data_IF_285333095888
#
_entry.id   IF_285333095888
#
_cell.length_a   1.000
_cell.length_b   1.000
_cell.length_c   1.000
_cell.angle_alpha   90.00
_cell.angle_beta   90.00
_cell.angle_gamma   90.00
#
_symmetry.space_group_name_H-M   'P 1'
#
loop_
_entity.id
_entity.type
_entity.pdbx_description
1 polymer ?
#
# COMPACT_ATOMS: atom_id res chain seq x y z
N UNK A 1 5.80 -21.64 -17.13
CA UNK A 1 4.97 -20.68 -16.78
C UNK A 1 6.17 -19.51 -16.23
N UNK A 2 5.85 -18.26 -16.40
CA UNK A 2 6.95 -17.11 -15.59
C UNK A 2 6.02 -17.30 -14.17
N UNK A 3 6.82 -17.33 -13.15
CA UNK A 3 6.41 -17.30 -11.64
C UNK A 3 5.37 -16.44 -11.40
N UNK A 4 5.08 -15.29 -12.06
CA UNK A 4 4.64 -14.17 -11.95
C UNK A 4 2.91 -14.47 -12.12
N UNK A 5 3.09 -14.69 -13.61
CA UNK A 5 1.68 -15.02 -14.10
C UNK A 5 0.92 -16.31 -13.38
N UNK A 6 1.70 -17.62 -12.84
CA UNK A 6 1.68 -18.65 -11.87
C UNK A 6 0.98 -17.38 -10.60
N UNK A 7 1.64 -16.78 -10.09
CA UNK A 7 1.03 -16.53 -8.72
C UNK A 7 0.09 -15.50 -8.90
N UNK A 8 -0.27 -14.41 -10.08
CA UNK A 8 -1.59 -13.99 -10.31
C UNK A 8 -3.12 -14.69 -10.72
N UNK A 9 -2.72 -16.12 -11.21
CA UNK A 9 -3.70 -16.86 -11.18
C UNK A 9 -4.07 -17.52 -10.09
N UNK A 10 -3.05 -18.32 -9.20
CA UNK A 10 -3.45 -19.03 -8.29
C UNK A 10 -3.84 -18.03 -7.31
N UNK A 11 -3.56 -17.04 -7.32
CA UNK A 11 -3.96 -15.82 -6.07
C UNK A 11 -5.32 -15.34 -6.77
N UNK A 12 -5.44 -15.03 -7.77
CA UNK A 12 -7.02 -14.18 -8.62
C UNK A 12 -6.63 -13.16 -8.48
N UNK A 13 -5.61 -12.41 -8.30
CA UNK A 13 -5.06 -11.24 -8.27
C UNK A 13 -5.82 -10.45 -9.33
N UNK A 14 -6.00 -9.15 -9.32
CA UNK A 14 -6.64 -8.07 -10.26
C UNK A 14 -5.52 -6.82 -9.95
N UNK A 15 -5.73 -6.07 -11.24
CA UNK A 15 -4.93 -4.69 -11.10
C UNK A 15 -5.41 -3.68 -10.24
N UNK A 16 -4.48 -2.84 -9.47
CA UNK A 16 -4.59 -2.05 -8.33
C UNK A 16 -3.98 -0.91 -8.71
N UNK A 17 -5.25 0.43 -8.46
CA UNK A 17 -4.95 1.75 -8.91
C UNK A 17 -3.60 2.04 -8.78
N UNK A 18 -3.43 1.49 -7.62
CA UNK A 18 -1.57 2.91 -7.06
C UNK A 18 -0.52 1.87 -8.17
N UNK A 19 -0.36 0.64 -8.96
CA UNK A 19 -0.05 -0.21 -9.67
C UNK A 19 0.19 -1.06 -8.88
N UNK A 20 0.92 -2.89 -9.61
CA UNK A 20 0.66 -3.86 -8.78
C UNK A 20 -0.57 -4.39 -9.00
N UNK A 21 -0.42 -6.04 -8.15
CA UNK A 21 -2.13 -6.64 -8.25
C UNK A 21 -2.21 -7.15 -7.17
N UNK A 22 -3.56 -7.06 -6.34
CA UNK A 22 -4.23 -7.23 -5.63
C UNK A 22 -5.67 -8.06 -5.30
N UNK A 23 -5.55 -8.66 -4.42
CA UNK A 23 -7.04 -9.22 -3.62
C UNK A 23 -7.91 -9.15 -2.46
N UNK A 24 -8.76 -9.13 -2.40
CA UNK A 24 -9.15 -8.54 -1.21
C UNK A 24 -9.64 -9.85 -0.40
N UNK A 25 -8.88 -10.20 0.89
CA UNK A 25 -8.90 -11.85 1.56
C UNK A 25 -9.98 -11.41 2.69
N UNK A 26 -10.07 -10.44 3.15
CA UNK A 26 -11.14 -9.99 4.48
C UNK A 26 -11.59 -9.07 4.16
N UNK A 27 -12.67 -8.58 5.02
CA UNK A 27 -13.37 -7.45 5.31
C UNK A 27 -14.14 -7.88 6.05
N UNK A 28 -14.04 -7.10 7.76
CA UNK A 28 -15.05 -7.46 8.65
C UNK A 28 -16.35 -7.19 8.59
N UNK A 29 -16.74 -7.58 9.43
CA UNK A 29 -18.47 -7.94 9.29
C UNK A 29 -18.98 -6.99 10.40
N UNK A 30 -17.50 -6.44 11.73
CA UNK A 30 -17.77 -5.99 12.86
C UNK A 30 -17.32 -4.27 12.14
N UNK A 31 -18.35 -3.20 12.31
CA UNK A 31 -17.80 -1.87 12.40
C UNK A 31 -17.38 -1.15 13.36
N UNK A 32 -16.47 -0.21 13.11
CA UNK A 32 -16.26 0.44 14.34
C UNK A 32 -16.38 2.32 13.52
N UNK A 33 -16.68 3.06 14.73
CA UNK A 33 -16.86 4.49 14.00
C UNK A 33 -15.54 5.41 14.41
N UNK A 34 -15.08 5.85 13.83
CA UNK A 34 -13.89 6.92 13.34
C UNK A 34 -14.51 8.07 14.60
N UNK A 35 -13.30 8.81 14.99
CA UNK A 35 -13.66 10.10 15.60
C UNK A 35 -14.18 11.49 14.24
N UNK A 36 -14.17 11.08 12.98
CA UNK A 36 -14.95 11.78 12.19
C UNK A 36 -16.26 11.51 11.94
N UNK A 37 -16.90 10.54 12.42
CA UNK A 37 -17.72 9.78 12.59
C UNK A 37 -18.35 9.20 11.33
N UNK A 38 -17.08 8.41 10.12
CA UNK A 38 -16.57 7.52 9.15
C UNK A 38 -17.35 6.07 10.21
N UNK A 39 -17.97 5.49 9.16
CA UNK A 39 -17.76 3.64 9.60
C UNK A 39 -17.27 3.04 8.97
N UNK A 40 -16.39 2.23 9.98
CA UNK A 40 -15.56 1.42 8.30
C UNK A 40 -15.84 0.20 9.05
N UNK A 41 -15.50 -1.25 8.53
CA UNK A 41 -14.93 -2.11 9.33
C UNK A 41 -13.84 -2.35 9.95
N UNK A 42 -14.01 -2.67 10.84
CA UNK A 42 -13.02 -3.19 11.75
C UNK A 42 -11.50 -3.47 11.27
N UNK A 43 -11.65 -4.17 10.43
CA UNK A 43 -10.33 -4.67 9.35
C UNK A 43 -10.50 -5.30 7.86
N UNK A 44 -10.09 -4.36 7.38
CA UNK A 44 -9.41 -5.21 5.99
C UNK A 44 -7.68 -5.98 5.96
N UNK A 45 -8.21 -6.89 4.93
CA UNK A 45 -6.93 -7.29 4.70
C UNK A 45 -6.65 -7.89 3.33
N UNK A 46 -5.82 -7.31 2.10
CA UNK A 46 -4.99 -7.77 0.75
C UNK A 46 -3.97 -8.78 0.83
N UNK A 47 -3.70 -9.72 -0.24
CA UNK A 47 -2.62 -9.95 -1.23
C UNK A 47 -2.47 -8.69 -1.81
N UNK A 48 -0.84 -8.43 -2.34
CA UNK A 48 -1.05 -7.43 -3.05
C UNK A 48 0.80 -7.72 -3.47
N UNK A 49 0.82 -7.82 -4.96
CA UNK A 49 1.71 -8.22 -5.84
C UNK A 49 2.48 -7.41 -6.06
N UNK A 50 3.53 -6.48 -6.10
CA UNK A 50 4.49 -5.76 -6.85
C UNK A 50 5.74 -6.28 -7.61
N UNK A 51 5.59 -6.37 -8.71
CA UNK A 51 6.72 -6.89 -9.83
C UNK A 51 7.54 -5.85 -9.95
N UNK A 52 8.87 -6.42 -10.67
CA UNK A 52 10.13 -5.37 -10.61
C UNK A 52 10.08 -4.04 -11.30
N UNK A 53 9.62 -4.10 -12.28
CA UNK A 53 9.40 -3.12 -13.80
C UNK A 53 7.68 -2.39 -12.76
N UNK A 54 7.38 -2.43 -11.89
CA UNK A 54 5.83 -1.60 -11.77
C UNK A 54 6.72 -1.05 -10.17
N UNK A 55 5.45 0.00 -10.04
CA UNK A 55 5.25 0.54 -8.92
C UNK A 55 4.33 1.05 -8.24
N UNK A 56 4.20 0.74 -6.88
CA UNK A 56 3.15 1.43 -6.36
C UNK A 56 3.23 2.90 -6.31
N UNK A 57 2.86 3.91 -7.09
CA UNK A 57 3.15 4.95 -6.87
C UNK A 57 2.42 5.92 -5.58
N UNK A 58 3.08 7.05 -5.32
CA UNK A 58 2.99 7.86 -4.39
C UNK A 58 1.46 7.90 -3.68
N UNK A 59 0.77 7.67 -2.21
CA UNK A 59 -0.84 7.61 -2.22
C UNK A 59 -0.75 7.40 -0.77
N UNK A 60 -2.03 7.75 -0.22
CA UNK A 60 -2.25 7.44 1.35
C UNK A 60 -3.35 7.23 1.77
N UNK A 61 -3.89 6.85 2.93
CA UNK A 61 -4.77 6.09 3.04
C UNK A 61 -5.33 6.99 4.41
N UNK A 62 -6.31 7.48 3.93
CA UNK A 62 -6.71 9.17 5.41
C UNK A 62 -7.30 8.46 6.44
N UNK A 63 -6.97 8.54 8.04
CA UNK A 63 -8.20 7.90 8.73
C UNK A 63 -7.91 6.24 9.19
N UNK A 64 -6.45 5.66 8.78
CA UNK A 64 -6.25 4.64 9.07
C UNK A 64 -5.19 3.81 8.56
N UNK A 65 -4.74 3.26 10.10
CA UNK A 65 -3.31 2.77 10.00
C UNK A 65 -3.19 1.48 9.29
N UNK A 66 -2.32 0.98 7.85
CA UNK A 66 -1.59 0.26 7.54
C UNK A 66 -0.45 -0.45 7.34
N UNK A 67 -0.92 -1.86 7.92
CA UNK A 67 0.46 -2.48 8.12
C UNK A 67 0.87 -3.32 6.89
N UNK A 68 2.02 -3.05 6.31
CA UNK A 68 2.68 -3.94 5.09
C UNK A 68 3.57 -5.07 5.77
N UNK A 69 3.02 -6.23 5.39
CA UNK A 69 3.25 -7.77 5.92
C UNK A 69 4.06 -8.59 4.50
N UNK A 70 5.68 -8.74 4.60
CA UNK A 70 6.26 -9.42 3.72
C UNK A 70 6.07 -10.86 3.59
N UNK A 71 5.44 -11.27 2.76
CA UNK A 71 5.37 -12.96 2.92
C UNK A 71 5.71 -13.43 1.75
N UNK A 72 6.64 -13.45 0.51
CA UNK A 72 7.20 -13.97 -0.18
C UNK A 72 8.24 -13.08 -1.43
N UNK A 73 8.87 -13.95 -1.81
CA UNK A 73 9.91 -12.97 -3.30
C UNK A 73 10.74 -12.01 -2.57
N UNK A 74 11.52 -11.05 -3.70
CA UNK A 74 12.37 -10.31 -3.37
C UNK A 74 12.08 -8.78 -2.06
N UNK A 75 12.90 -8.51 -1.71
CA UNK A 75 12.90 -7.16 -1.03
C UNK A 75 11.72 -6.62 -1.68
N UNK A 76 11.18 -5.43 -0.35
CA UNK A 76 10.64 -4.41 -0.77
C UNK A 76 10.60 -3.38 -0.45
N UNK A 77 11.04 -2.24 -1.10
CA UNK A 77 11.34 -0.96 -0.92
C UNK A 77 9.89 -0.21 -0.55
N UNK A 78 9.98 0.27 0.61
CA UNK A 78 9.03 1.33 1.12
C UNK A 78 9.49 2.78 1.50
N UNK A 79 8.46 3.34 0.96
CA UNK A 79 8.70 4.85 1.27
C UNK A 79 7.81 5.18 1.52
N UNK A 80 8.06 6.31 2.58
CA UNK A 80 6.88 7.23 3.70
C UNK A 80 7.37 8.47 4.44
N UNK A 81 6.47 9.50 3.79
CA UNK A 81 6.63 11.16 4.09
C UNK A 81 5.72 11.14 5.26
N UNK A 82 5.88 12.17 5.62
CA UNK A 82 4.79 13.31 6.58
C UNK A 82 3.44 13.46 5.87
N UNK A 83 2.25 14.44 5.80
CA UNK A 83 1.31 14.24 5.08
C UNK A 83 1.65 15.71 4.15
N UNK A 84 2.54 16.70 4.83
CA UNK A 84 3.17 18.17 4.57
C UNK A 84 4.13 17.60 3.29
N UNK A 85 4.97 16.37 3.14
CA UNK A 85 6.27 15.84 2.03
C UNK A 85 7.20 15.51 2.70
N UNK A 86 7.76 16.16 4.22
CA UNK A 86 8.77 16.42 4.92
C UNK A 86 8.82 14.27 5.75
N UNK A 87 10.17 14.59 5.69
CA UNK A 87 10.37 13.54 6.93
C UNK A 87 9.92 11.54 5.81
N UNK A 88 11.38 11.90 4.98
CA UNK A 88 11.26 10.60 4.58
C UNK A 88 12.15 9.62 5.31
N UNK A 89 11.44 8.47 5.03
CA UNK A 89 11.47 7.09 5.86
C UNK A 89 11.86 6.33 4.95
N UNK A 90 12.55 5.47 4.70
CA UNK A 90 13.09 3.99 3.61
C UNK A 90 12.89 2.91 4.45
N UNK A 91 12.19 2.04 4.48
CA UNK A 91 11.89 0.61 5.03
C UNK A 91 12.53 -0.01 4.20
N UNK A 92 13.16 -1.19 4.27
CA UNK A 92 13.36 -2.70 3.35
C UNK A 92 12.52 -3.58 4.39
N UNK A 93 11.14 -3.83 3.41
CA UNK A 93 10.72 -5.66 3.82
C UNK A 93 11.56 -6.70 3.61
N UNK A 94 11.79 -7.52 4.22
CA UNK A 94 12.31 -8.81 3.79
C UNK A 94 11.82 -9.88 5.03
N UNK A 95 12.10 -11.13 4.33
CA UNK A 95 12.16 -12.43 5.69
C UNK A 95 12.59 -11.88 7.12
N UNK A 96 13.78 -10.65 6.72
CA UNK A 96 14.23 -10.82 8.52
C UNK A 96 13.79 -9.57 9.01
N UNK A 97 13.30 -8.31 8.08
CA UNK A 97 12.63 -7.57 8.63
C UNK A 97 10.71 -7.72 7.70
N UNK A 98 9.78 -7.99 8.50
CA UNK A 98 8.88 -8.63 7.39
C UNK A 98 7.98 -7.55 7.75
N UNK A 99 7.53 -6.53 8.82
CA UNK A 99 6.69 -5.90 8.98
C UNK A 99 6.85 -4.17 9.33
N UNK A 100 6.48 -3.25 8.40
CA UNK A 100 6.37 -2.13 8.51
C UNK A 100 4.81 -1.36 8.67
N UNK A 101 4.26 -0.63 9.87
CA UNK A 101 3.09 -0.06 10.01
C UNK A 101 3.29 1.57 9.24
N UNK A 102 2.43 1.49 8.45
CA UNK A 102 2.12 3.04 7.69
C UNK A 102 0.75 3.76 8.71
N UNK A 103 1.49 4.91 9.07
CA UNK A 103 0.51 5.51 10.14
C UNK A 103 -0.42 6.22 9.08
N UNK A 104 -1.74 6.77 9.35
CA UNK A 104 -2.85 7.03 8.88
C UNK A 104 -2.34 8.52 7.82
N UNK A 105 -2.90 8.73 6.92
CA UNK A 105 -2.16 10.52 6.62
C UNK A 105 -1.13 10.42 6.31
N UNK A 106 0.33 9.71 6.33
CA UNK A 106 1.09 9.90 5.67
C UNK A 106 1.12 8.91 3.94
N UNK A 107 2.15 9.72 3.34
CA UNK A 107 2.38 9.59 2.00
C UNK A 107 2.92 8.12 1.93
N UNK A 108 3.16 7.35 1.15
CA UNK A 108 3.80 5.71 0.62
C UNK A 108 3.68 5.55 -0.60
N UNK A 109 5.22 4.94 -0.97
CA UNK A 109 5.04 4.60 -2.58
C UNK A 109 5.78 3.34 -2.42
N UNK A 110 6.07 2.37 -2.85
CA UNK A 110 6.84 0.85 -3.19
C UNK A 110 7.32 1.09 -4.13
N UNK A 111 8.58 0.08 -4.21
CA UNK A 111 9.20 -0.51 -5.32
C UNK A 111 9.76 -2.03 -4.80
N UNK A 112 10.16 -2.90 -5.94
CA UNK A 112 10.46 -4.23 -5.94
C UNK A 112 11.88 -4.31 -6.39
N UNK A 113 12.83 -4.80 -5.32
CA UNK A 113 14.73 -4.74 -5.87
C UNK A 113 14.51 -6.43 -6.58
N UNK A 114 13.81 -7.09 -6.67
CA UNK A 114 14.04 -8.32 -7.73
C UNK A 114 12.90 -8.60 -8.56
N UNK A 115 12.53 -10.01 -8.87
CA UNK A 115 11.37 -9.96 -9.56
C UNK A 115 10.07 -10.12 -9.71
N UNK A 116 9.77 -10.25 -8.02
CA UNK A 116 8.64 -9.66 -7.51
C UNK A 116 8.47 -9.69 -6.39
N UNK A 117 7.59 -8.64 -5.58
CA UNK A 117 7.30 -8.80 -3.84
C UNK A 117 5.92 -9.41 -3.46
N UNK A 118 5.50 -9.77 -2.90
CA UNK A 118 4.66 -10.76 -2.57
C UNK A 118 4.22 -10.38 -0.74
N UNK A 119 3.21 -9.38 -0.48
CA UNK A 119 2.61 -8.77 0.78
C UNK A 119 1.74 -9.19 1.19
N UNK A 120 1.37 -9.10 2.61
CA UNK A 120 -0.49 -8.33 2.70
C UNK A 120 -0.36 -7.31 3.19
N UNK A 121 -1.35 -6.81 3.04
CA UNK A 121 -1.29 -5.20 3.80
C UNK A 121 -3.08 -5.06 4.61
N UNK A 122 -2.86 -5.06 5.36
CA UNK A 122 -3.70 -4.81 6.63
C UNK A 122 -4.19 -3.66 7.02
N UNK A 123 -5.14 -3.17 6.73
CA UNK A 123 -5.86 -1.89 7.34
C UNK A 123 -6.76 -1.70 8.34
N UNK A 124 -6.49 -0.93 9.14
CA UNK A 124 -6.99 -0.74 10.69
C UNK A 124 -7.26 0.80 10.85
N UNK A 125 -8.48 1.82 11.40
CA UNK A 125 -10.15 0.46 10.52
C UNK A 125 -10.20 0.75 9.22
N UNK A 126 -10.81 -0.57 8.74
CA UNK A 126 -11.24 -1.12 7.09
C UNK A 126 -10.82 -0.22 6.18
N UNK A 127 -10.17 -0.78 5.22
CA UNK A 127 -9.87 0.20 3.65
C UNK A 127 -11.24 0.46 3.06
N UNK A 128 -11.62 1.52 2.91
CA UNK A 128 -12.46 2.11 1.83
C UNK A 128 -11.99 3.17 0.99
N UNK A 129 -11.81 3.04 -0.15
CA UNK A 129 -11.86 3.83 -1.40
C UNK A 129 -11.97 5.11 -1.24
N UNK A 130 -12.92 5.81 -0.73
CA UNK A 130 -13.51 7.20 0.00
C UNK A 130 -11.70 7.42 0.81
N UNK A 131 -11.06 6.72 1.26
CA UNK A 131 -10.05 7.17 2.60
C UNK A 131 -8.85 7.13 0.88
N UNK A 132 -9.07 7.15 0.57
CA UNK A 132 -7.47 6.94 -1.06
C UNK A 132 -7.52 7.92 -1.80
N UNK A 133 -6.08 8.22 -1.63
CA UNK A 133 -5.65 9.32 -2.58
C UNK A 133 -4.56 8.95 -3.11
N UNK A 134 -4.55 9.57 -4.55
CA UNK A 134 -3.13 9.14 -5.41
C UNK A 134 -2.67 10.61 -5.56
N UNK A 135 -1.40 10.54 -5.33
CA UNK A 135 -0.31 11.90 -5.31
C UNK A 135 -0.88 12.88 -6.96
N UNK A 136 -0.78 12.26 -7.38
CA UNK A 136 -0.92 12.45 -9.35
C UNK A 136 -2.45 12.54 -9.61
N UNK A 137 -3.63 12.54 -8.82
CA UNK A 137 -4.52 12.65 -9.08
C UNK A 137 -4.85 14.37 -8.07
N UNK A 138 -4.41 14.25 -7.11
CA UNK A 138 -4.38 15.81 -6.80
C UNK A 138 -4.10 16.94 -7.37
N UNK A 139 -4.70 17.81 -7.44
CA UNK A 139 -3.89 19.65 -8.35
C UNK A 139 -3.00 19.91 -7.47
N UNK A 140 -1.64 20.22 -8.77
CA UNK A 140 -0.70 20.20 -8.41
C UNK A 140 -0.26 21.15 -7.81
N UNK A 141 -1.11 22.42 -7.42
CA UNK A 141 -0.80 23.67 -7.08
C UNK A 141 -1.60 22.91 -5.50
N UNK A 142 -1.43 21.99 -5.33
CA UNK A 142 -1.95 21.74 -3.77
C UNK A 142 -1.51 20.27 -3.21
N UNK A 143 -0.53 20.14 -4.37
CA UNK A 143 0.70 18.59 -3.89
C UNK A 143 1.39 19.38 -3.10
N UNK A 144 1.82 17.87 -1.94
CA UNK A 144 2.89 18.50 -1.47
C UNK A 144 4.02 17.94 -2.31
N UNK A 145 5.69 18.56 -2.28
CA UNK A 145 6.65 18.44 -3.04
C UNK A 145 7.28 16.80 -2.09
N UNK A 146 7.12 15.96 -3.25
CA UNK A 146 7.65 14.63 -2.13
C UNK A 146 8.99 14.14 -2.94
N UNK A 147 10.15 13.49 -1.97
CA UNK A 147 10.75 12.81 -3.09
C UNK A 147 10.81 11.47 -4.07
N UNK A 148 11.59 11.34 -4.66
CA UNK A 148 11.47 10.33 -5.84
C UNK A 148 9.70 10.87 -6.57
N UNK A 149 10.34 11.78 -7.39
CA UNK A 149 9.53 11.79 -8.18
C UNK A 149 9.04 11.21 -8.86
N UNK A 150 9.53 9.99 -9.42
CA UNK A 150 9.49 8.60 -10.05
C UNK A 150 8.26 7.64 -10.01
N UNK A 151 7.83 7.91 -8.83
CA UNK A 151 6.99 7.14 -7.86
C UNK A 151 5.87 7.86 -7.71
N UNK A 152 5.44 9.08 -8.49
CA UNK A 152 3.97 9.60 -8.96
C UNK A 152 3.56 9.27 -9.85
#
# INVERSE_FOLDING_TARGET
MNNLEGLIQQHQLQRHPEGGWYRELHRSTALVQRPDAAKRPGLTAILFLLPKDEISCWHRVVGADEAWIHIDGADLNLFQCNPDGSGLQETRLNRNNPLHVMPGGCWQAARCDGSYALVSCCVGPGFDFADFEMLRQQLESKRPVLPHPELI
#
